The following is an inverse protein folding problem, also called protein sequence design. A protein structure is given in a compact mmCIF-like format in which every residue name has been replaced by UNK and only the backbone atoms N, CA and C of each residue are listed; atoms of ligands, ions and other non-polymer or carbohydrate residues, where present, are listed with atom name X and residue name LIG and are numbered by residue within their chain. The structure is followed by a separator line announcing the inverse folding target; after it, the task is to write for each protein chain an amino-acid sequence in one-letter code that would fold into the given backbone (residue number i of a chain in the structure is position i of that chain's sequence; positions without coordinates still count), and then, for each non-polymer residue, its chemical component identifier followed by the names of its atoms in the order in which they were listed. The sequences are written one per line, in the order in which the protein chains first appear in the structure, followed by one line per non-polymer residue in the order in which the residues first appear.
data_IF_521657125091
#
_entry.id   IF_521657125091
#
_cell.length_a   1.000
_cell.length_b   1.000
_cell.length_c   1.000
_cell.angle_alpha   90.00
_cell.angle_beta   90.00
_cell.angle_gamma   90.00
#
_symmetry.space_group_name_H-M   'P 1'
#
loop_
_entity.id
_entity.type
_entity.pdbx_description
1 polymer ?
#
# COMPACT_ATOMS: atom_id res chain seq x y z
N UNK A 1 47.59 1.19 19.30
CA UNK A 1 46.88 2.25 20.02
C UNK A 1 44.98 2.23 19.39
N UNK A 2 45.17 1.17 18.53
CA UNK A 2 43.65 1.34 17.77
C UNK A 2 42.38 0.13 18.28
N UNK A 3 42.92 -0.96 19.56
CA UNK A 3 41.96 -1.54 20.28
C UNK A 3 40.99 -0.99 21.08
N UNK A 4 40.84 0.00 22.00
CA UNK A 4 40.89 1.13 22.98
C UNK A 4 39.47 1.49 22.33
N UNK A 5 39.62 2.29 20.99
CA UNK A 5 38.32 3.10 20.41
C UNK A 5 37.74 2.10 20.12
N UNK A 6 37.51 0.92 19.96
CA UNK A 6 37.08 -0.13 18.98
C UNK A 6 35.91 -0.30 19.77
N UNK A 7 35.92 -0.90 21.09
CA UNK A 7 35.82 -1.50 22.34
C UNK A 7 34.99 0.21 22.66
N UNK A 8 35.45 1.44 22.97
CA UNK A 8 34.43 1.91 23.59
C UNK A 8 32.97 2.59 22.45
N UNK A 9 33.37 2.47 21.39
CA UNK A 9 32.30 2.80 20.75
C UNK A 9 31.01 1.94 20.61
N UNK A 10 31.04 0.67 20.89
CA UNK A 10 30.12 -0.14 21.29
C UNK A 10 29.20 0.05 22.41
N UNK A 11 29.74 1.24 23.36
CA UNK A 11 28.79 1.27 24.78
C UNK A 11 28.15 2.96 24.35
N UNK A 12 28.50 3.65 22.81
CA UNK A 12 27.61 4.56 22.29
C UNK A 12 26.44 4.47 22.23
N UNK A 13 25.88 5.82 22.32
CA UNK A 13 24.60 6.01 21.93
C UNK A 13 24.55 6.14 20.08
N UNK A 14 23.81 6.28 19.47
CA UNK A 14 23.46 6.58 18.30
C UNK A 14 23.99 8.11 17.88
N UNK A 15 23.00 8.95 18.99
CA UNK A 15 23.52 10.56 18.71
C UNK A 15 25.23 10.95 18.88
N UNK A 16 25.81 10.20 19.85
CA UNK A 16 27.32 10.27 20.20
C UNK A 16 28.10 9.41 18.59
N UNK A 17 27.15 8.14 18.37
CA UNK A 17 28.15 7.71 17.10
C UNK A 17 27.86 8.54 15.79
N UNK A 18 26.72 9.50 15.42
CA UNK A 18 25.69 10.18 14.53
C UNK A 18 27.42 11.29 14.70
N UNK A 19 27.13 12.12 16.00
CA UNK A 19 28.17 13.46 16.32
C UNK A 19 29.39 13.09 16.00
N UNK A 20 29.77 11.52 16.70
CA UNK A 20 31.19 11.42 16.29
C UNK A 20 31.68 11.56 14.50
N UNK A 21 30.76 10.65 13.49
CA UNK A 21 30.62 10.34 12.39
C UNK A 21 31.33 11.66 11.75
N UNK A 22 30.38 13.02 12.31
CA UNK A 22 30.96 14.05 11.19
C UNK A 22 32.23 14.65 11.66
N UNK A 23 32.82 14.26 12.78
CA UNK A 23 34.21 14.68 12.74
C UNK A 23 35.69 14.62 12.13
N UNK A 24 35.15 13.40 10.99
CA UNK A 24 36.23 13.44 9.46
C UNK A 24 35.80 11.89 9.17
N UNK A 25 36.21 11.45 7.98
CA UNK A 25 36.23 9.94 7.61
C UNK A 25 36.44 8.77 8.16
N UNK A 26 37.65 9.52 8.98
CA UNK A 26 38.32 7.84 9.96
C UNK A 26 37.12 7.59 11.42
N UNK A 27 36.43 8.23 11.85
CA UNK A 27 35.79 8.31 12.77
C UNK A 27 34.12 7.92 12.15
N UNK A 28 33.82 8.49 10.61
CA UNK A 28 32.68 7.89 10.08
C UNK A 28 32.93 6.39 9.96
N UNK A 29 34.00 6.12 9.62
CA UNK A 29 34.16 4.39 9.68
C UNK A 29 34.24 3.79 10.44
N UNK A 30 34.68 4.27 11.79
CA UNK A 30 33.99 3.79 13.34
C UNK A 30 32.87 3.42 13.50
N UNK A 31 31.86 4.98 13.07
CA UNK A 31 30.79 4.77 13.19
C UNK A 31 29.78 3.62 12.42
N UNK A 32 30.27 3.25 11.33
CA UNK A 32 29.40 2.01 10.80
C UNK A 32 29.57 0.93 11.23
N UNK A 33 30.37 0.47 12.13
CA UNK A 33 29.97 -0.69 12.91
C UNK A 33 28.70 -1.26 13.27
N UNK A 34 28.08 -0.30 13.98
CA UNK A 34 26.56 -0.07 14.47
C UNK A 34 25.51 -0.09 13.46
N UNK A 35 24.82 -1.29 13.08
CA UNK A 35 23.54 -1.25 12.01
C UNK A 35 22.49 -1.30 12.80
N UNK A 36 22.04 -0.21 11.83
CA UNK A 36 20.16 0.25 12.24
C UNK A 36 19.59 -0.44 11.76
N UNK A 37 18.54 -0.48 12.22
CA UNK A 37 17.51 -1.04 11.70
C UNK A 37 16.69 -0.16 10.27
N UNK A 38 15.22 -0.73 10.19
CA UNK A 38 14.20 -0.09 9.24
C UNK A 38 14.25 1.23 10.62
N UNK A 39 13.53 2.42 9.21
CA UNK A 39 13.61 3.78 9.51
C UNK A 39 12.15 4.24 9.23
N UNK A 40 11.78 5.07 9.67
CA UNK A 40 10.56 5.71 9.13
C UNK A 40 10.84 7.19 8.83
N UNK A 41 10.54 7.66 7.76
CA UNK A 41 10.74 9.16 7.38
C UNK A 41 9.63 9.98 7.36
N UNK A 42 9.61 11.23 8.12
CA UNK A 42 8.18 12.08 7.76
C UNK A 42 8.72 13.43 7.15
N UNK A 43 8.69 13.19 6.18
CA UNK A 43 8.97 14.24 5.50
C UNK A 43 8.91 15.93 5.56
N UNK A 44 7.08 15.76 6.19
CA UNK A 44 6.47 17.05 6.75
C UNK A 44 7.56 17.72 8.03
N UNK A 45 7.39 16.64 8.69
CA UNK A 45 8.13 16.82 10.29
C UNK A 45 9.33 17.11 10.02
N UNK A 46 9.84 17.10 9.10
CA UNK A 46 11.90 16.21 9.16
C UNK A 46 12.34 15.37 10.13
N UNK A 47 12.26 14.23 10.04
CA UNK A 47 12.07 13.27 11.30
C UNK A 47 11.73 12.30 10.71
N UNK A 48 13.60 11.58 11.09
CA UNK A 48 13.18 9.85 11.13
C UNK A 48 13.57 9.17 12.19
N UNK A 49 12.18 8.21 12.86
CA UNK A 49 12.51 7.64 13.63
C UNK A 49 12.23 6.19 13.66
N UNK A 50 13.24 5.64 15.02
CA UNK A 50 13.61 4.28 14.68
C UNK A 50 12.58 3.72 15.77
N UNK A 51 12.01 2.18 14.96
CA UNK A 51 10.65 1.30 15.80
C UNK A 51 11.24 0.55 16.67
N UNK A 52 12.21 0.69 17.48
CA UNK A 52 12.84 -0.25 18.28
C UNK A 52 13.21 0.52 19.15
N UNK A 53 14.01 1.99 19.33
CA UNK A 53 14.51 3.05 20.30
C UNK A 53 13.98 4.00 19.94
N UNK A 54 13.46 4.61 21.36
CA UNK A 54 12.46 6.40 21.68
C UNK A 54 13.70 7.18 21.35
N UNK A 55 14.18 7.10 19.97
CA UNK A 55 14.97 8.22 19.36
C UNK A 55 14.21 8.69 17.81
N UNK A 56 14.80 10.12 18.20
CA UNK A 56 13.66 10.81 17.05
C UNK A 56 15.26 12.05 16.37
N UNK A 57 15.31 11.55 15.12
CA UNK A 57 16.25 12.50 14.26
C UNK A 57 15.62 13.41 13.83
N UNK A 58 15.39 14.69 14.48
CA UNK A 58 14.91 16.31 13.90
C UNK A 58 15.57 16.94 13.32
N UNK A 59 15.56 17.79 12.27
CA UNK A 59 15.65 19.21 12.15
C UNK A 59 17.42 19.05 12.15
N UNK A 60 17.31 17.49 11.56
CA UNK A 60 19.62 17.47 11.70
C UNK A 60 19.96 17.52 12.80
N UNK A 61 19.14 16.97 14.02
CA UNK A 61 19.80 16.87 15.24
C UNK A 61 19.10 15.84 15.78
N UNK A 62 19.58 14.90 16.77
CA UNK A 62 18.71 13.50 18.01
C UNK A 62 17.82 15.05 18.49
N UNK A 63 17.27 14.48 18.96
CA UNK A 63 16.07 15.00 20.37
C UNK A 63 15.76 13.92 20.82
N UNK A 64 15.93 13.79 22.82
CA UNK A 64 15.37 13.04 23.58
C UNK A 64 14.46 14.09 24.09
N UNK A 65 13.18 13.39 24.30
CA UNK A 65 11.75 13.16 24.83
C UNK A 65 10.90 14.27 23.06
N UNK A 66 9.14 14.34 22.82
CA UNK A 66 8.59 14.76 22.51
C UNK A 66 8.52 15.77 22.68
N UNK A 67 8.73 17.14 22.38
CA UNK A 67 8.62 18.49 22.13
C UNK A 67 7.53 18.87 21.26
N UNK A 68 6.56 20.45 21.49
CA UNK A 68 6.19 20.11 20.26
C UNK A 68 6.70 21.08 19.16
N UNK A 69 6.37 20.83 18.29
CA UNK A 69 6.62 20.71 16.84
C UNK A 69 7.29 22.11 16.34
N UNK A 70 7.95 22.42 16.51
CA UNK A 70 8.77 23.89 15.92
C UNK A 70 8.78 24.06 14.35
N UNK A 71 7.27 24.50 13.65
CA UNK A 71 7.00 24.25 12.84
C UNK A 71 7.87 25.86 11.80
N UNK A 72 8.53 25.45 10.86
CA UNK A 72 9.21 26.78 9.86
C UNK A 72 10.37 26.73 9.72
N UNK A 73 11.58 25.50 9.73
CA UNK A 73 12.58 25.72 9.01
C UNK A 73 12.20 25.61 7.58
N UNK A 74 12.33 26.94 6.63
CA UNK A 74 12.22 26.43 5.25
C UNK A 74 13.11 25.88 4.30
N UNK A 75 13.86 24.94 4.80
CA UNK A 75 15.00 24.58 3.68
C UNK A 75 14.68 23.14 3.93
N UNK A 76 14.51 22.44 3.12
CA UNK A 76 14.37 20.85 3.14
C UNK A 76 15.54 20.37 2.91
N UNK A 77 16.91 21.24 1.61
CA UNK A 77 17.78 20.52 1.61
C UNK A 77 19.32 19.98 2.85
N UNK A 78 19.44 20.98 3.59
CA UNK A 78 19.90 20.33 4.83
C UNK A 78 19.68 18.87 5.84
N UNK A 79 18.07 19.19 5.61
CA UNK A 79 17.20 17.52 6.07
C UNK A 79 17.80 16.51 5.42
N UNK A 80 17.72 16.67 3.66
CA UNK A 80 17.87 15.64 3.01
C UNK A 80 19.62 15.12 3.26
N UNK A 81 20.68 16.49 3.10
CA UNK A 81 21.85 16.21 3.59
C UNK A 81 22.29 15.20 4.85
N UNK A 82 21.63 15.83 5.67
CA UNK A 82 21.86 15.21 6.99
C UNK A 82 21.05 13.69 7.71
N UNK A 83 20.11 13.41 6.54
CA UNK A 83 19.04 12.28 6.47
C UNK A 83 20.21 11.29 5.50
N UNK A 84 20.89 11.42 4.39
CA UNK A 84 21.72 11.06 3.45
C UNK A 84 22.73 9.83 4.64
N UNK A 85 23.66 11.27 5.05
CA UNK A 85 25.01 11.24 6.43
C UNK A 85 24.11 10.10 7.20
N UNK A 86 23.50 10.41 7.77
CA UNK A 86 22.85 9.65 8.56
C UNK A 86 22.69 7.97 8.08
N UNK A 87 21.85 8.06 7.11
CA UNK A 87 21.82 7.13 6.40
C UNK A 87 23.48 5.63 6.16
N UNK A 88 23.68 6.74 5.57
CA UNK A 88 25.46 5.53 5.35
C UNK A 88 26.21 5.62 6.63
N UNK A 89 25.80 6.31 7.53
CA UNK A 89 26.41 5.85 8.73
C UNK A 89 26.21 4.53 9.66
N UNK A 90 24.65 4.97 9.48
CA UNK A 90 23.62 3.33 10.61
C UNK A 90 23.51 1.98 9.11
N UNK A 91 23.56 2.29 8.11
CA UNK A 91 23.40 1.58 7.31
C UNK A 91 21.87 0.68 6.89
N UNK A 92 21.21 1.87 7.39
CA UNK A 92 19.87 1.55 7.65
C UNK A 92 19.06 1.60 6.10
N UNK A 93 17.62 1.20 6.40
CA UNK A 93 16.61 1.02 5.03
C UNK A 93 15.38 1.88 5.46
N UNK A 94 15.00 2.28 4.53
CA UNK A 94 13.37 3.15 4.66
C UNK A 94 12.28 1.82 4.97
N UNK A 95 11.84 1.85 6.08
CA UNK A 95 10.63 0.81 6.32
C UNK A 95 9.16 1.75 5.50
N UNK A 96 9.20 3.39 6.02
CA UNK A 96 8.07 3.64 5.54
C UNK A 96 8.85 5.23 5.41
N UNK A 97 8.18 5.88 4.50
CA UNK A 97 7.85 7.10 4.24
C UNK A 97 6.94 7.95 3.46
N UNK A 98 6.62 9.00 4.81
CA UNK A 98 5.39 9.61 4.91
C UNK A 98 5.93 10.69 4.10
N UNK A 99 5.17 10.94 2.76
CA UNK A 99 4.93 12.78 2.26
C UNK A 99 3.27 13.28 2.25
N UNK A 100 3.08 14.04 2.89
CA UNK A 100 2.14 15.19 2.52
C UNK A 100 2.15 16.16 1.49
N UNK A 101 1.44 15.91 0.67
CA UNK A 101 1.50 16.49 -0.55
C UNK A 101 0.64 17.80 -0.45
N UNK A 102 0.80 18.74 -0.11
CA UNK A 102 0.24 20.27 0.81
C UNK A 102 0.66 21.53 1.42
N UNK A 103 0.64 22.55 1.27
CA UNK A 103 1.16 23.56 1.95
C UNK A 103 1.99 23.54 3.14
N UNK A 104 2.27 23.68 4.08
CA UNK A 104 3.52 24.58 3.26
C UNK A 104 4.78 24.02 2.47
N UNK A 105 4.57 22.67 1.84
CA UNK A 105 5.73 21.74 0.82
C UNK A 105 5.68 23.03 -0.41
N UNK A 106 6.46 23.45 -1.04
CA UNK A 106 6.36 24.00 -2.28
C UNK A 106 6.82 22.63 -3.07
N UNK A 107 6.52 22.96 -5.15
CA UNK A 107 7.08 22.34 -5.68
C UNK A 107 7.79 22.28 -5.71
N UNK A 108 8.85 23.05 -5.77
CA UNK A 108 10.74 22.96 -5.70
C UNK A 108 11.24 22.06 -4.73
N UNK A 109 10.43 22.32 -3.60
CA UNK A 109 10.62 20.82 -2.52
C UNK A 109 10.31 19.92 -3.04
N UNK A 110 9.42 19.06 -3.18
CA UNK A 110 8.78 18.20 -3.82
C UNK A 110 9.39 17.82 -5.08
N UNK A 111 10.12 18.19 -5.63
CA UNK A 111 10.90 18.09 -7.00
C UNK A 111 12.70 17.61 -6.18
N UNK A 112 12.67 18.42 -5.34
CA UNK A 112 14.39 17.93 -4.76
C UNK A 112 13.85 16.52 -3.89
N UNK A 113 12.82 16.70 -3.25
CA UNK A 113 12.39 15.37 -2.41
C UNK A 113 12.44 14.15 -3.30
N UNK A 114 11.73 14.14 -5.14
CA UNK A 114 11.52 13.16 -5.58
C UNK A 114 12.78 12.82 -6.45
N UNK A 115 13.70 13.75 -6.34
CA UNK A 115 14.64 13.74 -7.00
C UNK A 115 15.76 13.02 -6.67
N UNK A 116 15.98 12.91 -4.80
CA UNK A 116 16.31 12.26 -4.05
C UNK A 116 16.49 11.09 -3.81
N UNK A 117 15.15 11.06 -3.99
CA UNK A 117 14.69 9.45 -3.53
C UNK A 117 14.55 8.37 -4.81
N UNK A 118 14.07 8.80 -6.60
CA UNK A 118 14.60 8.58 -7.21
C UNK A 118 15.96 8.23 -6.99
N UNK A 119 16.46 8.91 -6.73
CA UNK A 119 18.35 8.41 -7.20
C UNK A 119 19.01 7.67 -5.97
N UNK A 120 18.56 7.64 -4.89
CA UNK A 120 19.07 6.95 -3.25
C UNK A 120 19.06 5.30 -4.41
N UNK A 121 19.69 4.76 -3.76
CA UNK A 121 20.31 3.29 -4.00
C UNK A 121 19.40 2.37 -2.54
N UNK A 122 18.89 3.24 -1.62
CA UNK A 122 17.82 2.51 -0.47
C UNK A 122 16.51 2.14 -0.99
N UNK A 123 16.23 1.10 -0.57
CA UNK A 123 14.60 0.00 -0.86
C UNK A 123 13.69 0.83 -0.42
N UNK A 124 12.81 1.62 -0.96
CA UNK A 124 11.55 2.54 -0.26
C UNK A 124 10.96 0.98 -0.31
N UNK A 125 10.32 0.39 0.92
CA UNK A 125 9.25 -0.22 1.30
C UNK A 125 7.90 -0.05 1.32
N UNK A 126 7.94 1.05 1.92
CA UNK A 126 6.33 1.59 2.21
C UNK A 126 6.40 2.93 1.78
N UNK A 127 5.59 3.95 0.64
CA UNK A 127 5.46 5.02 0.64
C UNK A 127 3.62 5.14 0.76
N UNK A 128 3.61 6.20 2.04
CA UNK A 128 2.40 6.89 2.45
C UNK A 128 2.40 8.12 2.17
N UNK A 129 1.33 8.33 0.80
CA UNK A 129 1.08 9.48 0.45
C UNK A 129 -0.05 10.43 0.94
N UNK A 130 -0.11 11.10 1.92
CA UNK A 130 -1.28 12.04 1.59
C UNK A 130 -1.71 13.17 1.05
N UNK A 131 -2.61 13.06 0.19
CA UNK A 131 -2.92 14.03 -0.64
C UNK A 131 -3.55 15.37 -0.22
N UNK A 132 -3.35 16.30 -0.18
CA UNK A 132 -3.85 17.43 0.19
C UNK A 132 -4.34 18.72 -1.33
N UNK A 133 -3.09 18.69 -1.86
CA UNK A 133 -2.99 19.61 -2.87
C UNK A 133 -2.83 18.80 -4.87
N UNK A 134 -4.36 19.17 -5.61
CA UNK A 134 -4.41 17.83 -6.59
C UNK A 134 -2.88 17.99 -7.25
N UNK A 135 -2.47 19.43 -7.71
CA UNK A 135 -1.20 19.60 -8.57
C UNK A 135 -0.23 19.13 -8.09
N UNK A 136 0.03 19.31 -6.58
CA UNK A 136 1.16 18.28 -6.08
C UNK A 136 1.37 16.78 -5.93
N UNK A 137 -0.18 16.26 -5.63
CA UNK A 137 -0.35 15.20 -6.19
C UNK A 137 -0.01 14.31 -7.47
N UNK A 138 -0.53 15.38 -8.86
CA UNK A 138 -0.44 15.00 -9.84
C UNK A 138 1.06 14.67 -10.37
N UNK A 139 2.23 16.08 -9.70
CA UNK A 139 3.45 16.47 -10.10
C UNK A 139 4.28 15.49 -8.92
N UNK A 140 3.82 14.54 -8.13
CA UNK A 140 4.47 13.42 -7.62
C UNK A 140 4.07 12.36 -8.72
N UNK A 141 2.91 12.27 -8.92
CA UNK A 141 2.42 10.68 -9.60
C UNK A 141 3.19 10.79 -11.52
N UNK A 142 3.37 12.03 -11.67
CA UNK A 142 4.43 12.21 -12.90
C UNK A 142 5.72 11.84 -13.00
N UNK A 143 6.38 12.56 -11.99
CA UNK A 143 7.95 12.31 -11.69
C UNK A 143 8.42 11.34 -10.59
N UNK A 144 7.99 10.84 -9.57
CA UNK A 144 8.29 9.66 -9.20
C UNK A 144 8.69 8.47 -10.19
N UNK A 145 9.43 7.77 -10.20
CA UNK A 145 10.18 6.80 -10.81
C UNK A 145 10.80 5.57 -10.00
N UNK A 146 10.79 5.26 -8.96
CA UNK A 146 11.10 4.12 -8.14
C UNK A 146 10.42 3.31 -7.59
N UNK A 147 10.84 2.09 -8.04
CA UNK A 147 9.96 0.89 -7.37
C UNK A 147 9.63 0.76 -6.32
N UNK A 148 8.60 0.92 -5.34
CA UNK A 148 7.82 0.43 -4.17
C UNK A 148 7.35 -0.63 -4.16
N UNK A 149 7.34 -1.28 -2.60
CA UNK A 149 6.71 -2.50 -2.27
C UNK A 149 5.16 -2.66 -2.23
N UNK A 150 4.91 -1.52 -1.44
CA UNK A 150 3.53 -1.25 -0.61
C UNK A 150 3.09 0.51 -1.00
N UNK A 151 2.26 0.99 -1.77
CA UNK A 151 1.61 2.34 -1.88
C UNK A 151 0.51 2.59 -1.52
N UNK A 152 0.38 3.40 -0.30
CA UNK A 152 -0.84 4.06 0.30
C UNK A 152 -0.95 5.34 0.21
N UNK A 153 -2.01 5.85 -0.13
CA UNK A 153 -2.53 7.11 -0.59
C UNK A 153 -3.52 7.63 0.14
N UNK A 154 -3.63 8.61 0.84
CA UNK A 154 -4.77 9.06 1.60
C UNK A 154 -4.76 10.19 1.10
N UNK A 155 -6.03 10.64 0.69
CA UNK A 155 -6.68 11.65 -0.10
C UNK A 155 -7.63 12.77 1.03
N UNK A 156 -7.04 14.03 1.26
CA UNK A 156 -8.00 15.25 2.16
C UNK A 156 -8.55 16.25 1.36
N UNK A 157 -7.93 16.35 0.38
CA UNK A 157 -8.54 17.34 -0.41
C UNK A 157 -10.09 17.38 -0.82
N UNK A 158 -10.82 18.49 -1.43
CA UNK A 158 -11.86 18.49 -1.77
C UNK A 158 -11.71 18.46 -3.63
N UNK A 159 -12.61 17.08 -3.84
CA UNK A 159 -12.55 16.31 -5.08
C UNK A 159 -11.72 16.78 -6.58
N UNK A 160 -10.53 16.45 -6.34
CA UNK A 160 -9.90 16.87 -7.56
C UNK A 160 -10.61 16.35 -9.12
N UNK A 161 -11.14 17.38 -9.69
CA UNK A 161 -11.69 17.36 -11.11
C UNK A 161 -10.19 17.60 -12.16
N UNK A 162 -9.48 16.40 -12.14
CA UNK A 162 -8.16 16.12 -12.70
C UNK A 162 -8.17 14.71 -13.76
N UNK A 163 -7.79 15.11 -14.41
CA UNK A 163 -7.54 13.82 -15.50
C UNK A 163 -6.53 12.53 -14.86
N UNK A 164 -6.84 11.89 -14.10
CA UNK A 164 -6.03 10.64 -14.16
C UNK A 164 -5.01 9.88 -14.93
N UNK A 165 -3.71 10.19 -15.13
CA UNK A 165 -2.83 9.52 -15.75
C UNK A 165 -2.91 8.36 -15.77
N UNK A 166 -3.56 7.66 -17.49
CA UNK A 166 -3.44 6.08 -17.36
C UNK A 166 -2.91 5.09 -16.97
N UNK A 167 -1.58 5.62 -16.26
CA UNK A 167 -0.24 5.03 -15.96
C UNK A 167 0.55 5.06 -15.43
N UNK A 168 0.86 4.24 -14.49
CA UNK A 168 2.01 4.31 -13.40
C UNK A 168 3.65 4.83 -13.78
N UNK A 169 4.45 5.67 -13.40
CA UNK A 169 5.86 5.50 -14.47
C UNK A 169 6.65 4.90 -13.51
N UNK A 170 6.26 4.00 -11.96
CA UNK A 170 6.85 3.09 -11.07
C UNK A 170 6.18 1.66 -10.92
N UNK A 171 7.16 1.50 -10.56
CA UNK A 171 6.11 -0.28 -10.12
C UNK A 171 5.76 -0.75 -8.13
N UNK A 172 5.09 -1.24 -8.32
CA UNK A 172 4.65 -1.39 -6.92
C UNK A 172 4.63 -3.03 -7.13
N UNK A 173 5.25 -3.15 -6.25
CA UNK A 173 5.76 -5.05 -6.23
C UNK A 173 4.74 -6.01 -5.59
N UNK A 174 3.61 -5.31 -4.24
CA UNK A 174 3.37 -6.03 -3.74
C UNK A 174 1.92 -6.01 -3.65
N UNK A 175 1.86 -4.47 -2.90
CA UNK A 175 0.22 -3.74 -2.76
C UNK A 175 -0.16 -2.31 -2.89
N UNK A 176 -0.80 -2.13 -3.59
CA UNK A 176 -1.54 -0.89 -3.55
C UNK A 176 -2.67 -0.64 -2.72
N UNK A 177 -2.77 0.77 -2.22
CA UNK A 177 -3.93 1.04 -1.24
C UNK A 177 -4.31 2.54 -1.61
N UNK A 178 -5.60 2.80 -1.34
CA UNK A 178 -6.07 4.29 -1.45
C UNK A 178 -7.42 4.90 -0.73
N UNK A 179 -7.37 5.52 -0.59
CA UNK A 179 -9.03 6.04 0.49
C UNK A 179 -8.62 7.20 0.53
N UNK A 180 -9.86 8.52 -0.01
CA UNK A 180 -10.46 7.52 -0.92
C UNK A 180 -9.80 7.26 -2.49
N UNK A 181 -10.76 6.87 -3.52
CA UNK A 181 -9.81 6.95 -4.70
C UNK A 181 -10.81 7.32 -6.07
N UNK A 182 -11.20 8.28 -6.21
CA UNK A 182 -12.33 8.35 -7.22
C UNK A 182 -11.44 9.15 -8.83
N UNK A 183 -10.19 9.23 -8.31
CA UNK A 183 -9.65 9.24 -9.52
C UNK A 183 -9.11 8.23 -10.32
N UNK A 184 -9.63 6.91 -9.36
CA UNK A 184 -8.57 5.60 -9.94
C UNK A 184 -9.83 5.39 -10.94
N UNK A 185 -9.06 4.87 -12.26
CA UNK A 185 -9.77 4.91 -13.52
C UNK A 185 -9.39 3.13 -14.03
N UNK A 186 -10.18 2.63 -14.90
CA UNK A 186 -9.89 1.73 -15.53
C UNK A 186 -8.43 1.58 -16.02
N UNK A 187 -8.22 1.89 -16.83
CA UNK A 187 -6.57 2.49 -17.51
C UNK A 187 -5.65 2.44 -16.12
N UNK A 188 -5.83 3.06 -15.10
CA UNK A 188 -4.95 2.85 -14.16
C UNK A 188 -4.78 1.22 -13.52
N UNK A 189 -5.72 0.81 -13.24
CA UNK A 189 -6.02 -0.73 -12.91
C UNK A 189 -5.42 -1.39 -13.76
N UNK A 190 -5.32 -1.13 -14.92
CA UNK A 190 -4.90 -2.51 -15.75
C UNK A 190 -3.10 -1.71 -15.77
N UNK A 191 -2.93 -0.87 -15.96
CA UNK A 191 -1.20 -0.24 -15.54
C UNK A 191 -0.67 -0.81 -14.45
N UNK A 192 -1.55 -1.62 -13.31
CA UNK A 192 -0.70 -2.49 -12.12
C UNK A 192 -0.46 -4.13 -12.26
N UNK A 193 0.87 -4.25 -12.24
CA UNK A 193 1.33 -6.12 -12.15
C UNK A 193 1.45 -5.51 -10.31
N UNK A 194 0.45 -5.93 -9.34
CA UNK A 194 0.77 -6.08 -8.00
C UNK A 194 -0.52 -7.15 -7.58
N UNK A 195 0.21 -7.40 -6.63
CA UNK A 195 -0.24 -8.89 -6.02
C UNK A 195 -1.76 -8.60 -4.95
N UNK A 196 -1.84 -7.05 -4.41
CA UNK A 196 -3.04 -6.92 -3.56
C UNK A 196 -3.02 -5.51 -3.84
N UNK A 197 -4.70 -5.12 -4.56
CA UNK A 197 -5.20 -4.13 -4.55
C UNK A 197 -6.19 -3.51 -3.77
N UNK A 198 -6.22 -2.52 -3.34
CA UNK A 198 -7.47 -1.91 -2.47
C UNK A 198 -7.70 -0.37 -2.82
N UNK A 199 -8.91 -0.04 -3.99
CA UNK A 199 -9.36 1.33 -3.46
C UNK A 199 -10.88 1.32 -3.27
N UNK A 200 -10.67 2.35 -2.72
CA UNK A 200 -12.06 2.63 -2.31
C UNK A 200 -12.54 4.11 -2.54
N UNK A 201 -13.99 4.37 -2.59
CA UNK A 201 -14.60 5.20 -3.23
C UNK A 201 -14.33 5.54 -4.69
N UNK A 202 -14.37 4.48 -5.35
CA UNK A 202 -13.43 4.97 -7.11
C UNK A 202 -15.24 4.87 -7.65
N UNK A 203 -15.14 5.59 -8.99
CA UNK A 203 -16.15 5.85 -9.81
C UNK A 203 -16.22 5.02 -10.98
N UNK A 204 -15.57 3.73 -10.81
CA UNK A 204 -16.12 3.02 -11.56
C UNK A 204 -17.24 2.30 -11.70
N UNK A 205 -17.43 1.79 -13.17
CA UNK A 205 -19.20 1.95 -14.01
C UNK A 205 -18.91 0.02 -13.67
N UNK A 206 -20.37 -0.27 -13.76
CA UNK A 206 -20.64 -1.96 -13.69
C UNK A 206 -19.86 -2.20 -14.82
N UNK A 207 -20.08 -1.49 -16.45
CA UNK A 207 -19.02 -1.86 -17.32
C UNK A 207 -17.99 -1.87 -17.47
N UNK A 208 -17.19 -0.92 -16.82
CA UNK A 208 -15.72 -0.77 -16.37
C UNK A 208 -15.61 -1.80 -15.63
N UNK A 209 -15.65 -2.46 -14.50
CA UNK A 209 -15.82 -3.51 -13.83
C UNK A 209 -15.79 -4.97 -14.91
N UNK A 210 -16.73 -5.09 -15.48
CA UNK A 210 -17.26 -6.03 -16.61
C UNK A 210 -15.87 -6.08 -17.13
N UNK A 211 -15.63 -5.32 -17.71
CA UNK A 211 -14.10 -5.08 -18.58
C UNK A 211 -13.08 -5.71 -18.33
N UNK A 212 -12.52 -4.88 -16.81
CA UNK A 212 -11.57 -5.90 -15.96
C UNK A 212 -11.81 -7.69 -15.58
N UNK A 213 -12.93 -7.67 -15.52
CA UNK A 213 -13.08 -8.91 -14.96
C UNK A 213 -12.78 -9.87 -16.24
N UNK A 214 -13.25 -9.50 -17.87
CA UNK A 214 -13.41 -9.80 -18.64
C UNK A 214 -11.61 -10.16 -19.40
N UNK A 215 -10.76 -9.25 -19.22
CA UNK A 215 -9.60 -9.18 -19.87
C UNK A 215 -8.90 -9.97 -18.66
N UNK A 216 -9.08 -9.92 -17.33
CA UNK A 216 -8.42 -11.02 -16.34
C UNK A 216 -8.88 -12.70 -17.12
N UNK A 217 -10.16 -12.68 -16.93
CA UNK A 217 -10.80 -14.12 -17.50
C UNK A 217 -9.72 -14.57 -18.74
N UNK A 218 -9.32 -13.48 -19.35
CA UNK A 218 -8.72 -14.03 -21.20
C UNK A 218 -7.33 -14.02 -20.63
N UNK A 219 -6.55 -14.04 -19.60
CA UNK A 219 -5.23 -13.34 -19.53
C UNK A 219 -4.42 -12.58 -19.77
N UNK A 220 -5.17 -11.03 -20.08
CA UNK A 220 -4.83 -9.77 -20.60
C UNK A 220 -4.02 -8.80 -19.35
N UNK A 221 -4.80 -8.91 -18.18
CA UNK A 221 -4.38 -8.12 -17.68
C UNK A 221 -3.63 -9.11 -16.24
N UNK A 222 -2.88 -8.53 -14.95
CA UNK A 222 -2.68 -8.50 -13.74
C UNK A 222 -2.25 -10.32 -13.31
N UNK A 223 -1.33 -10.88 -14.16
CA UNK A 223 -0.84 -12.34 -13.84
C UNK A 223 -0.51 -12.70 -12.41
N UNK A 224 0.02 -11.74 -11.18
CA UNK A 224 0.05 -11.77 -10.07
C UNK A 224 -1.04 -11.24 -9.27
N UNK A 225 -2.01 -11.14 -9.53
CA UNK A 225 -3.35 -10.34 -8.75
C UNK A 225 -3.63 -11.62 -7.77
N UNK A 226 -3.12 -11.67 -6.64
CA UNK A 226 -4.07 -12.63 -5.47
C UNK A 226 -5.33 -12.24 -4.75
N UNK A 227 -5.14 -11.11 -4.66
CA UNK A 227 -7.02 -10.16 -4.12
C UNK A 227 -7.44 -8.86 -4.36
N UNK A 228 -8.01 -8.65 -5.03
CA UNK A 228 -8.65 -7.27 -5.47
C UNK A 228 -9.67 -6.79 -4.30
N UNK A 229 -9.86 -5.82 -3.55
CA UNK A 229 -11.15 -5.24 -3.15
C UNK A 229 -11.61 -3.62 -3.74
N UNK A 230 -12.05 -3.31 -4.52
CA UNK A 230 -12.59 -2.27 -4.59
C UNK A 230 -14.39 -1.86 -4.19
N UNK A 231 -14.17 -0.89 -3.67
CA UNK A 231 -15.31 -0.18 -3.30
C UNK A 231 -15.96 1.04 -4.20
N UNK A 232 -16.67 0.82 -4.88
CA UNK A 232 -17.28 2.30 -5.50
C UNK A 232 -18.21 3.04 -4.88
N UNK A 233 -18.48 4.19 -5.35
CA UNK A 233 -19.25 5.36 -4.75
C UNK A 233 -20.44 5.24 -4.96
N UNK A 234 -21.12 4.14 -5.71
CA UNK A 234 -22.61 3.87 -6.06
C UNK A 234 -22.29 2.41 -6.29
N UNK A 235 -23.60 1.60 -5.64
CA UNK A 235 -23.77 0.31 -5.67
C UNK A 235 -24.15 0.26 -7.51
N UNK A 236 -23.55 -1.15 -7.66
CA UNK A 236 -23.49 -1.25 -9.13
C UNK A 236 -24.16 -2.89 -8.82
N UNK A 237 -24.71 -2.70 -10.33
CA UNK A 237 -25.46 -4.55 -10.21
C UNK A 237 -24.23 -5.56 -10.56
N UNK A 238 -24.39 -6.21 -9.15
CA UNK A 238 -23.22 -7.40 -9.88
C UNK A 238 -23.42 -8.21 -10.83
N UNK A 239 -25.15 -8.31 -11.50
CA UNK A 239 -25.55 -9.53 -12.70
C UNK A 239 -24.72 -8.67 -13.83
N UNK A 240 -25.06 -7.65 -13.77
CA UNK A 240 -24.53 -6.76 -14.67
C UNK A 240 -22.61 -6.84 -14.79
N UNK A 241 -22.03 -6.81 -13.70
CA UNK A 241 -20.64 -6.77 -13.69
C UNK A 241 -20.46 -8.46 -14.18
N UNK A 242 -20.86 -9.00 -14.17
CA UNK A 242 -20.69 -10.58 -14.67
C UNK A 242 -21.36 -10.80 -15.90
N UNK A 243 -21.99 -9.52 -16.41
CA UNK A 243 -22.39 -10.79 -17.78
C UNK A 243 -21.67 -11.24 -18.82
N UNK A 244 -21.51 -12.21 -18.92
CA UNK A 244 -20.57 -12.32 -20.08
C UNK A 244 -18.69 -13.34 -19.46
N UNK A 245 -19.14 -13.19 -17.97
CA UNK A 245 -17.91 -13.80 -17.77
C UNK A 245 -18.24 -15.36 -16.98
N UNK A 246 -19.14 -16.28 -17.16
CA UNK A 246 -19.75 -16.80 -17.32
C UNK A 246 -19.84 -17.30 -15.42
N UNK A 247 -20.47 -16.22 -14.25
CA UNK A 247 -20.28 -16.33 -12.92
C UNK A 247 -20.86 -17.82 -12.69
N UNK A 248 -20.27 -18.83 -11.76
CA UNK A 248 -21.24 -19.45 -10.89
C UNK A 248 -21.55 -19.28 -9.08
N UNK A 249 -22.74 -19.21 -8.70
CA UNK A 249 -23.00 -18.98 -7.27
C UNK A 249 -22.54 -20.63 -6.40
N UNK A 250 -21.54 -20.55 -5.74
CA UNK A 250 -21.08 -21.93 -4.82
C UNK A 250 -21.61 -21.94 -3.83
N UNK A 251 -22.25 -22.86 -3.00
CA UNK A 251 -22.98 -23.54 -1.58
C UNK A 251 -21.25 -23.27 -0.41
N UNK A 252 -21.72 -22.38 0.16
CA UNK A 252 -19.99 -22.50 0.78
C UNK A 252 -20.25 -23.60 2.15
N UNK A 253 -21.10 -24.96 2.37
CA UNK A 253 -21.28 -25.93 2.79
C UNK A 253 -20.53 -27.04 2.23
N UNK A 254 -20.19 -26.80 0.49
CA UNK A 254 -19.70 -28.08 -0.01
C UNK A 254 -18.62 -27.19 -0.44
N UNK A 255 -18.43 -26.03 -0.85
CA UNK A 255 -17.13 -25.39 -1.52
C UNK A 255 -15.93 -24.28 -0.65
N UNK A 256 -14.88 -24.74 -0.27
CA UNK A 256 -14.26 -23.50 0.59
C UNK A 256 -12.99 -23.89 -0.58
N UNK A 257 -12.29 -22.59 -0.14
CA UNK A 257 -10.66 -22.43 -0.62
C UNK A 257 -9.99 -21.95 0.54
N UNK A 258 -8.74 -22.52 0.55
CA UNK A 258 -7.58 -21.62 2.02
C UNK A 258 -7.04 -20.66 0.77
N UNK A 259 -6.74 -19.19 1.76
CA UNK A 259 -6.21 -18.37 0.91
C UNK A 259 -5.01 -17.83 2.49
N UNK A 260 -4.00 -17.40 1.65
CA UNK A 260 -2.56 -16.65 2.05
C UNK A 260 -2.91 -15.26 1.61
N UNK A 261 -3.25 -14.69 2.83
CA UNK A 261 -3.09 -13.32 3.11
C UNK A 261 -2.27 -12.51 3.45
N UNK A 262 -1.49 -11.78 2.42
CA UNK A 262 -0.67 -10.99 3.44
C UNK A 262 -0.87 -10.07 4.10
N UNK A 263 -0.77 -9.81 5.52
CA UNK A 263 -0.79 -8.77 6.36
C UNK A 263 0.26 -8.01 7.33
N UNK A 264 0.27 -6.64 6.29
CA UNK A 264 1.92 -6.00 7.49
C UNK A 264 2.96 -6.42 6.37
N UNK A 265 3.62 -7.58 7.09
CA UNK A 265 5.27 -8.20 7.20
C UNK A 265 5.07 -9.63 7.40
N UNK A 266 3.09 -10.52 7.58
CA UNK A 266 3.63 -11.59 7.79
C UNK A 266 2.56 -11.97 6.76
N UNK A 267 2.12 -13.88 6.59
CA UNK A 267 1.02 -14.27 6.28
C UNK A 267 0.58 -14.99 6.84
N UNK A 268 -1.10 -14.72 6.53
CA UNK A 268 -2.10 -15.72 7.46
C UNK A 268 -3.40 -16.45 6.70
N UNK A 269 -3.02 -17.44 6.82
CA UNK A 269 -4.42 -18.24 5.99
C UNK A 269 -5.56 -18.05 6.59
N UNK A 270 -6.22 -17.98 5.35
CA UNK A 270 -7.61 -17.62 5.91
C UNK A 270 -8.58 -18.10 4.69
N UNK A 271 -10.20 -18.84 5.32
CA UNK A 271 -10.66 -19.34 4.88
C UNK A 271 -11.93 -19.01 4.00
N UNK A 272 -12.00 -18.92 2.28
CA UNK A 272 -12.89 -18.23 1.47
C UNK A 272 -14.20 -19.58 1.19
N UNK A 273 -14.91 -19.31 1.88
CA UNK A 273 -16.55 -20.07 1.28
C UNK A 273 -17.57 -19.78 0.22
N UNK A 274 -17.59 -20.92 -0.61
CA UNK A 274 -19.11 -20.47 -1.58
C UNK A 274 -18.14 -19.41 -2.12
N UNK A 275 -19.17 -18.33 -2.52
CA UNK A 275 -18.86 -16.85 -3.51
C UNK A 275 -19.46 -17.09 -4.93
N UNK A 276 -19.08 -16.44 -5.75
CA UNK A 276 -19.48 -16.60 -7.43
C UNK A 276 -17.86 -16.83 -7.78
N UNK A 277 -17.96 -17.58 -8.35
CA UNK A 277 -16.79 -18.27 -9.03
C UNK A 277 -16.49 -18.15 -11.00
N UNK A 278 -15.30 -17.12 -10.99
CA UNK A 278 -15.57 -16.96 -12.37
C UNK A 278 -14.00 -17.51 -12.83
N UNK A 279 -14.52 -18.97 -13.99
CA UNK A 279 -13.00 -19.43 -14.37
C UNK A 279 -11.95 -18.73 -15.42
N UNK A 280 -11.09 -18.92 -15.35
CA UNK A 280 -10.39 -18.47 -16.29
C UNK A 280 -9.85 -19.25 -17.56
N UNK A 281 -9.20 -18.77 -18.33
CA UNK A 281 -9.12 -20.04 -19.70
C UNK A 281 -7.90 -20.83 -19.49
N UNK A 282 -7.06 -20.17 -18.32
CA UNK A 282 -5.99 -21.32 -17.70
C UNK A 282 -6.26 -22.18 -16.64
N UNK A 283 -7.25 -21.92 -16.57
CA UNK A 283 -7.97 -23.03 -15.18
C UNK A 283 -7.94 -22.01 -14.25
N UNK A 284 -7.32 -20.90 -13.62
CA UNK A 284 -7.44 -20.17 -12.74
C UNK A 284 -8.53 -19.58 -12.02
N UNK A 285 -8.86 -19.58 -10.96
CA UNK A 285 -10.10 -19.18 -10.28
C UNK A 285 -9.68 -17.73 -9.98
N UNK A 286 -11.20 -16.92 -10.22
CA UNK A 286 -11.38 -15.81 -9.27
C UNK A 286 -12.71 -16.39 -8.58
N UNK A 287 -12.99 -16.12 -6.93
CA UNK A 287 -13.80 -15.98 -6.59
C UNK A 287 -13.90 -14.89 -5.64
N UNK A 288 -15.47 -14.07 -5.75
CA UNK A 288 -16.27 -13.03 -5.78
C UNK A 288 -16.94 -13.48 -4.39
N UNK A 289 -16.56 -12.52 -3.28
CA UNK A 289 -16.84 -12.81 -1.94
C UNK A 289 -18.36 -12.30 -2.08
N UNK A 290 -19.33 -12.68 -1.34
CA UNK A 290 -20.68 -12.06 -1.16
C UNK A 290 -20.81 -11.90 0.68
N UNK A 291 -20.25 -12.54 1.28
CA UNK A 291 -20.17 -12.07 2.82
C UNK A 291 -18.77 -11.33 3.07
N UNK A 292 -19.23 -10.80 4.22
CA UNK A 292 -17.92 -9.63 5.02
C UNK A 292 -16.99 -10.47 5.51
N UNK A 293 -17.40 -11.23 6.37
CA UNK A 293 -16.75 -12.28 7.03
C UNK A 293 -15.43 -13.22 6.83
N UNK A 294 -14.06 -12.46 7.27
CA UNK A 294 -13.12 -13.57 6.69
C UNK A 294 -12.68 -14.46 7.66
N UNK A 295 -12.91 -16.20 7.65
CA UNK A 295 -12.41 -17.06 8.50
C UNK A 295 -11.11 -17.50 9.00
N UNK A 296 -10.74 -17.46 10.05
CA UNK A 296 -9.32 -17.46 10.30
C UNK A 296 -8.71 -19.06 10.32
N UNK A 297 -9.93 -19.84 10.70
CA UNK A 297 -10.22 -21.38 11.15
C UNK A 297 -11.08 -21.61 9.72
N UNK A 298 -10.61 -23.27 9.92
CA UNK A 298 -11.26 -24.18 8.69
C UNK A 298 -12.62 -24.38 9.38
N UNK A 299 -12.62 -24.35 10.83
CA UNK A 299 -13.67 -24.76 11.65
C UNK A 299 -14.50 -22.98 12.06
N UNK A 300 -15.60 -23.65 11.59
CA UNK A 300 -16.75 -22.47 12.21
C UNK A 300 -17.64 -22.68 13.08
N UNK A 301 -17.66 -21.16 13.94
CA UNK A 301 -18.53 -21.66 15.14
C UNK A 301 -19.72 -21.98 14.28
N UNK A 302 -20.97 -22.63 15.44
CA UNK A 302 -22.02 -22.73 14.66
C UNK A 302 -23.08 -21.49 14.48
N UNK A 303 -22.90 -20.33 15.15
CA UNK A 303 -23.59 -18.83 14.79
C UNK A 303 -22.93 -18.14 13.67
N UNK A 304 -21.47 -18.82 13.07
CA UNK A 304 -20.57 -18.09 11.91
C UNK A 304 -21.60 -19.14 10.60
N UNK A 305 -21.39 -20.62 11.29
CA UNK A 305 -22.10 -21.45 9.81
C UNK A 305 -23.36 -21.05 9.45
N UNK A 306 -24.24 -20.64 10.35
CA UNK A 306 -25.78 -20.34 9.99
C UNK A 306 -25.90 -18.49 9.77
N UNK A 307 -25.20 -18.03 9.86
CA UNK A 307 -25.21 -16.63 8.98
C UNK A 307 -24.53 -17.00 7.96
N UNK A 308 -23.72 -17.56 7.68
CA UNK A 308 -23.36 -17.51 6.31
C UNK A 308 -24.35 -18.53 5.38
N UNK A 309 -24.81 -19.61 5.83
CA UNK A 309 -25.58 -20.20 5.28
C UNK A 309 -27.30 -19.33 5.01
N UNK A 310 -27.60 -18.78 5.61
CA UNK A 310 -28.67 -17.50 5.45
C UNK A 310 -28.21 -16.68 4.00
N UNK A 311 -27.19 -16.05 4.48
CA UNK A 311 -26.66 -15.10 3.37
C UNK A 311 -26.65 -15.82 2.26
N UNK A 312 -26.38 -16.79 2.23
CA UNK A 312 -26.03 -17.74 1.19
C UNK A 312 -27.86 -17.74 0.42
N UNK A 313 -28.55 -18.41 1.32
CA UNK A 313 -29.85 -18.28 0.48
C UNK A 313 -30.59 -17.31 -0.19
N UNK A 314 -30.74 -16.61 0.61
CA UNK A 314 -30.68 -15.14 0.54
C UNK A 314 -30.21 -14.43 -1.00
N UNK A 315 -29.05 -14.41 -1.71
CA UNK A 315 -28.39 -14.42 -2.50
C UNK A 315 -28.72 -15.56 -3.27
N UNK A 316 -29.01 -16.49 -3.56
CA UNK A 316 -29.06 -17.42 -4.06
C UNK A 316 -30.81 -17.14 -4.71
N UNK A 317 -31.60 -16.60 -3.99
CA UNK A 317 -32.96 -16.26 -4.72
C UNK A 317 -32.95 -14.95 -5.48
N UNK A 318 -31.88 -14.27 -4.86
CA UNK A 318 -31.46 -12.98 -5.64
C UNK A 318 -30.94 -13.44 -7.07
N UNK A 319 -29.79 -14.58 -6.96
CA UNK A 319 -29.09 -14.95 -8.43
C UNK A 319 -30.20 -15.48 -9.22
N UNK A 320 -31.24 -16.68 -9.06
CA UNK A 320 -32.22 -17.11 -9.83
C UNK A 320 -32.84 -16.60 -10.11
N UNK A 321 -33.60 -14.91 -9.69
CA UNK A 321 -34.40 -14.23 -10.14
C UNK A 321 -34.18 -13.86 -10.91
N UNK A 322 -34.70 -13.85 -12.76
CA UNK A 322 -34.24 -12.94 -14.24
C UNK A 322 -34.48 -11.36 -13.98
N UNK A 323 -35.22 -10.38 -13.07
CA UNK A 323 -35.72 -9.76 -12.95
C UNK A 323 -34.83 -8.73 -11.73
N UNK A 324 -34.27 -9.13 -11.12
CA UNK A 324 -34.07 -9.15 -9.62
C UNK A 324 -32.46 -8.07 -9.43
N UNK A 325 -32.36 -7.09 -9.60
CA UNK A 325 -30.99 -6.45 -9.90
C UNK A 325 -30.07 -6.94 -8.16
N UNK A 326 -28.76 -7.26 -8.52
CA UNK A 326 -28.22 -7.72 -6.85
C UNK A 326 -26.97 -6.03 -7.13
N UNK A 327 -27.63 -5.26 -6.37
CA UNK A 327 -27.00 -3.72 -5.98
C UNK A 327 -25.49 -4.49 -4.78
N UNK A 328 -24.29 -4.11 -5.13
CA UNK A 328 -23.32 -4.09 -4.32
C UNK A 328 -22.57 -2.76 -4.61
N UNK A 329 -21.44 -2.44 -3.52
CA UNK A 329 -20.73 -1.57 -3.98
C UNK A 329 -19.40 -1.73 -3.26
N UNK A 330 -19.08 -2.91 -2.89
CA UNK A 330 -17.82 -3.67 -2.59
C UNK A 330 -17.76 -5.10 -3.28
N UNK A 331 -17.03 -5.32 -4.28
CA UNK A 331 -16.22 -5.81 -4.85
C UNK A 331 -14.72 -6.70 -4.17
N UNK A 332 -15.15 -7.74 -3.15
CA UNK A 332 -13.82 -8.56 -3.05
C UNK A 332 -13.43 -9.63 -3.58
N UNK A 333 -12.57 -9.80 -4.52
CA UNK A 333 -11.73 -11.09 -5.30
C UNK A 333 -10.82 -11.37 -4.80
N UNK A 334 -10.83 -13.04 -5.00
CA UNK A 334 -9.62 -13.96 -4.82
C UNK A 334 -9.54 -14.89 -5.81
N UNK A 335 -7.63 -14.77 -6.24
CA UNK A 335 -7.44 -15.55 -7.06
C UNK A 335 -6.85 -16.52 -6.12
N UNK A 336 -6.97 -17.44 -7.06
CA UNK A 336 -6.26 -18.68 -7.09
C UNK A 336 -5.37 -19.18 -8.23
N UNK A 337 -4.45 -19.70 -7.52
CA UNK A 337 -3.44 -20.36 -8.36
C UNK A 337 -3.89 -21.87 -8.35
N UNK A 338 -4.39 -22.84 -8.89
CA UNK A 338 -4.24 -24.71 -9.20
C UNK A 338 -2.92 -25.21 -8.41
#
# INVERSE_FOLDING_TARGET
MVMCSEYISDLWTVSELYNFSLLSKRTKGISKRKKGNKVELDIERRLLYFYNRDWVFEQNRFQIGRRRISTRDSKISPFIQATKHFMDVFNCHFGVIDLKLEHPLSNDQLIEIINWLNNTKIEIRILDLTSGSWPMFELFMNTFQKSVSLLIIIERGSEGEGIVHKRLNFKIKNAFYSNPCAWFSLEFLFSMETEYITANKIDLTAEDLNVFLRSWQEGKTNRKMKKILLTTCLDRDLKKVLEGCGGELMDPRTTKHKFRRFIRDTYKDIWVYGGIHIRRDDGRIAVIKNSWNEYETEDRSAYQERELNRNYLENLDIWNSLNKPWYVNEFRIYFFEE
#
